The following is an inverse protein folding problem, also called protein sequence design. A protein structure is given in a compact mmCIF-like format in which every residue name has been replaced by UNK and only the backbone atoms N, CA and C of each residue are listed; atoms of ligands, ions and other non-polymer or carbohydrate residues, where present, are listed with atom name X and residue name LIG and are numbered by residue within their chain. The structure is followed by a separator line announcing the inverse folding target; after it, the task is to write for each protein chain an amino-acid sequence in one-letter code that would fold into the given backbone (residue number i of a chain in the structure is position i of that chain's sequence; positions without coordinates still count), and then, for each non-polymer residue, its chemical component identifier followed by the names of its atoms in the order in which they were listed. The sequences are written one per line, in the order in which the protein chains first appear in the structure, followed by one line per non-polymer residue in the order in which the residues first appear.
data_IF_999253135548
#
_entry.id   IF_999253135548
#
_cell.length_a   1.000
_cell.length_b   1.000
_cell.length_c   1.000
_cell.angle_alpha   90.00
_cell.angle_beta   90.00
_cell.angle_gamma   90.00
#
_symmetry.space_group_name_H-M   'P 1'
#
loop_
_entity.id
_entity.type
_entity.pdbx_description
1 polymer ?
#
# COMPACT_ATOMS: atom_id res chain seq x y z
N UNK A 1 -12.26 -16.69 -16.87
CA UNK A 1 -13.16 -17.40 -18.06
C UNK A 1 -13.54 -18.64 -17.85
N UNK A 2 -13.29 -19.75 -18.29
CA UNK A 2 -13.40 -21.24 -18.27
C UNK A 2 -13.71 -21.48 -16.84
N UNK A 3 -13.27 -21.22 -15.05
CA UNK A 3 -14.41 -21.04 -13.94
C UNK A 3 -15.44 -20.85 -13.90
N UNK A 4 -15.98 -19.74 -14.39
CA UNK A 4 -16.78 -18.46 -14.62
C UNK A 4 -17.66 -19.07 -15.40
N UNK A 5 -17.59 -20.03 -16.48
CA UNK A 5 -18.21 -20.85 -17.60
C UNK A 5 -18.64 -21.92 -16.89
N UNK A 6 -18.10 -22.34 -16.07
CA UNK A 6 -18.27 -23.89 -15.21
C UNK A 6 -19.22 -23.66 -14.29
N UNK A 7 -18.73 -22.08 -13.32
CA UNK A 7 -19.96 -22.17 -12.53
C UNK A 7 -21.32 -21.43 -12.64
N UNK A 8 -21.24 -20.76 -14.12
CA UNK A 8 -22.58 -20.66 -15.05
C UNK A 8 -22.96 -21.78 -15.30
N UNK A 9 -22.51 -22.43 -15.63
CA UNK A 9 -23.24 -23.52 -16.20
C UNK A 9 -23.88 -24.75 -15.60
N UNK A 10 -23.24 -24.75 -13.94
CA UNK A 10 -23.59 -25.11 -13.13
C UNK A 10 -24.81 -24.49 -12.41
N UNK A 11 -24.86 -23.74 -12.47
CA UNK A 11 -26.09 -22.38 -12.11
C UNK A 11 -27.10 -22.55 -13.46
N UNK A 12 -26.88 -22.81 -14.22
CA UNK A 12 -28.18 -22.32 -15.53
C UNK A 12 -28.32 -24.02 -15.68
N UNK A 13 -29.05 -24.85 -14.87
CA UNK A 13 -30.23 -26.14 -15.15
C UNK A 13 -31.57 -25.46 -15.76
N UNK A 14 -31.74 -24.22 -16.14
CA UNK A 14 -33.11 -24.28 -16.83
C UNK A 14 -33.39 -22.77 -17.10
N UNK A 15 -32.67 -21.60 -17.35
CA UNK A 15 -33.17 -20.30 -17.72
C UNK A 15 -32.59 -19.92 -19.34
N UNK A 16 -32.68 -20.05 -20.13
CA UNK A 16 -32.50 -19.63 -21.41
C UNK A 16 -31.61 -17.84 -21.28
N UNK A 17 -31.07 -17.76 -20.48
CA UNK A 17 -30.38 -16.35 -20.95
C UNK A 17 -29.63 -16.23 -22.35
N UNK A 18 -29.99 -14.66 -22.26
CA UNK A 18 -29.60 -14.63 -23.87
C UNK A 18 -27.74 -14.41 -24.23
N UNK A 19 -27.46 -14.98 -24.88
CA UNK A 19 -25.88 -15.52 -25.32
C UNK A 19 -25.56 -14.11 -24.62
N UNK A 20 -25.68 -12.34 -25.19
CA UNK A 20 -25.20 -11.11 -25.22
C UNK A 20 -24.91 -11.11 -22.85
N UNK A 21 -26.05 -11.30 -22.37
CA UNK A 21 -26.23 -11.06 -20.91
C UNK A 21 -25.42 -12.09 -20.37
N UNK A 22 -25.12 -13.27 -20.72
CA UNK A 22 -24.16 -14.38 -20.40
C UNK A 22 -22.65 -13.88 -20.51
N UNK A 23 -22.18 -13.27 -21.90
CA UNK A 23 -20.89 -12.83 -22.03
C UNK A 23 -20.88 -12.14 -20.88
N UNK A 24 -21.72 -11.04 -20.73
CA UNK A 24 -21.45 -9.98 -19.59
C UNK A 24 -21.21 -10.10 -18.22
N UNK A 25 -22.02 -10.90 -17.86
CA UNK A 25 -22.00 -12.05 -16.66
C UNK A 25 -20.46 -12.60 -16.47
N UNK A 26 -20.02 -13.11 -17.66
CA UNK A 26 -18.86 -14.05 -17.50
C UNK A 26 -17.65 -12.52 -17.59
N UNK A 27 -17.47 -11.62 -18.38
CA UNK A 27 -16.80 -10.99 -18.82
C UNK A 27 -16.83 -10.20 -16.89
N UNK A 28 -17.72 -9.65 -16.62
CA UNK A 28 -17.78 -9.34 -14.96
C UNK A 28 -17.33 -10.02 -14.07
N UNK A 29 -17.35 -11.33 -14.11
CA UNK A 29 -16.83 -12.25 -13.14
C UNK A 29 -15.51 -12.42 -13.49
N UNK A 30 -14.75 -12.44 -14.45
CA UNK A 30 -13.36 -12.77 -14.60
C UNK A 30 -12.83 -10.81 -14.53
N UNK A 31 -13.38 -9.78 -14.44
CA UNK A 31 -12.70 -8.86 -14.60
C UNK A 31 -12.87 -8.76 -13.00
N UNK A 32 -13.59 -8.98 -12.15
CA UNK A 32 -14.24 -9.32 -10.43
C UNK A 32 -12.74 -10.16 -9.92
N UNK A 33 -12.26 -10.85 -10.41
CA UNK A 33 -11.48 -12.09 -10.20
C UNK A 33 -9.98 -11.73 -10.50
N UNK A 34 -10.03 -10.77 -11.65
CA UNK A 34 -8.65 -10.28 -11.70
C UNK A 34 -8.52 -8.90 -10.99
N UNK A 35 -9.48 -8.24 -10.38
CA UNK A 35 -9.31 -7.29 -9.56
C UNK A 35 -8.73 -7.42 -7.93
N UNK A 36 -9.13 -9.07 -7.28
CA UNK A 36 -9.13 -9.33 -6.43
C UNK A 36 -7.43 -9.96 -6.59
N UNK A 37 -7.20 -10.71 -7.45
CA UNK A 37 -5.70 -11.17 -7.50
C UNK A 37 -4.56 -10.15 -7.64
N UNK A 38 -4.95 -8.99 -8.40
CA UNK A 38 -3.81 -7.79 -8.58
C UNK A 38 -4.18 -6.99 -6.96
N UNK A 39 -4.60 -6.34 -6.11
CA UNK A 39 -5.06 -6.03 -4.79
C UNK A 39 -4.25 -7.27 -4.17
N UNK A 40 -4.23 -8.80 -4.12
CA UNK A 40 -3.63 -9.66 -3.51
C UNK A 40 -2.42 -9.41 -3.55
N UNK A 41 -1.72 -9.69 -4.80
CA UNK A 41 -0.56 -9.42 -4.95
C UNK A 41 0.11 -7.97 -4.79
N UNK A 42 -0.41 -6.76 -4.56
CA UNK A 42 0.06 -5.95 -4.05
C UNK A 42 0.23 -5.76 -2.90
N UNK A 43 -1.01 -6.39 -1.87
CA UNK A 43 -1.16 -5.94 -0.68
C UNK A 43 0.16 -7.07 -0.36
N UNK A 44 0.44 -8.09 -0.75
CA UNK A 44 1.56 -9.18 -0.08
C UNK A 44 3.11 -8.54 -0.67
N UNK A 45 2.83 -7.44 -1.63
CA UNK A 45 4.31 -6.92 -2.39
C UNK A 45 4.47 -5.33 -1.42
N UNK A 46 3.26 -5.15 -0.74
CA UNK A 46 3.57 -4.11 0.37
C UNK A 46 3.63 -4.97 1.56
N UNK A 47 4.38 -5.57 1.97
CA UNK A 47 4.72 -6.01 3.19
C UNK A 47 4.34 -5.25 4.63
N UNK A 48 3.73 -5.03 4.41
CA UNK A 48 2.82 -4.49 5.65
C UNK A 48 2.83 -5.26 7.24
N UNK A 49 3.56 -4.04 7.50
CA UNK A 49 3.52 -4.95 9.30
C UNK A 49 2.27 -5.43 9.89
N UNK A 50 1.38 -5.16 9.48
CA UNK A 50 -0.37 -5.22 10.04
C UNK A 50 -0.97 -4.87 9.12
N UNK A 51 -0.87 -6.18 7.92
CA UNK A 51 -1.48 -6.74 6.48
C UNK A 51 -3.18 -6.82 6.78
N UNK A 52 -3.70 -6.96 8.44
CA UNK A 52 -4.99 -7.00 8.33
C UNK A 52 -5.08 -4.99 8.72
N UNK A 53 -4.48 -4.21 9.52
CA UNK A 53 -4.67 -2.79 9.52
C UNK A 53 -6.13 -2.20 8.47
N UNK A 54 -6.92 -1.85 8.56
CA UNK A 54 -8.29 -1.50 8.01
C UNK A 54 -8.62 -0.23 8.23
N UNK A 55 -8.92 0.66 7.40
CA UNK A 55 -9.45 2.41 8.54
C UNK A 55 -10.47 2.36 8.74
N UNK A 56 -11.48 0.85 8.21
CA UNK A 56 -12.35 0.81 9.09
C UNK A 56 -12.63 0.53 10.36
N UNK A 57 -11.41 -0.36 10.45
CA UNK A 57 -11.09 -0.50 12.38
C UNK A 57 -11.09 0.29 13.64
N UNK A 58 -10.50 1.56 12.58
CA UNK A 58 -9.42 2.58 13.31
C UNK A 58 -10.47 3.05 14.47
N UNK A 59 -9.77 2.87 15.89
CA UNK A 59 -10.55 3.48 17.07
C UNK A 59 -10.46 5.11 16.85
N UNK A 60 -11.61 5.45 17.03
CA UNK A 60 -11.55 7.05 17.40
C UNK A 60 -11.99 7.43 18.68
N UNK A 61 -11.74 6.13 19.94
CA UNK A 61 -12.61 6.51 21.18
C UNK A 61 -11.50 6.75 21.98
N UNK A 62 -10.28 6.32 21.76
CA UNK A 62 -9.14 6.61 22.32
C UNK A 62 -8.60 8.11 22.01
N UNK A 63 -8.80 8.64 22.44
CA UNK A 63 -8.34 10.09 22.62
C UNK A 63 -6.43 10.24 21.89
N UNK A 64 -5.98 10.54 20.95
CA UNK A 64 -4.93 10.93 20.52
C UNK A 64 -4.71 11.81 19.64
N UNK A 65 -5.54 12.71 19.60
CA UNK A 65 -5.62 13.98 18.40
C UNK A 65 -5.88 13.34 17.20
N UNK A 66 -6.43 12.46 16.95
CA UNK A 66 -6.43 12.00 15.25
C UNK A 66 -7.81 12.55 14.87
N UNK A 67 -7.63 13.96 14.08
CA UNK A 67 -8.82 14.60 13.17
C UNK A 67 -9.47 13.16 11.89
N UNK A 68 -10.86 12.83 12.89
CA UNK A 68 -11.29 11.72 11.64
C UNK A 68 -11.61 12.03 10.55
N UNK A 69 -12.13 13.44 10.13
CA UNK A 69 -12.43 13.83 8.74
C UNK A 69 -10.98 13.89 7.94
N UNK A 70 -9.83 14.57 8.64
CA UNK A 70 -8.77 14.26 7.81
C UNK A 70 -8.13 12.94 7.54
N UNK A 71 -8.75 12.42 8.80
CA UNK A 71 -7.99 10.73 8.19
C UNK A 71 -9.14 9.84 7.55
N UNK A 72 -10.01 9.72 7.87
CA UNK A 72 -11.28 9.43 6.00
C UNK A 72 -10.85 9.93 5.24
N UNK A 73 -10.95 11.18 4.54
CA UNK A 73 -10.35 12.12 3.77
C UNK A 73 -9.28 11.17 2.99
N UNK A 74 -8.06 11.04 3.71
CA UNK A 74 -6.76 9.84 3.20
C UNK A 74 -6.99 8.31 2.89
N UNK A 75 -8.14 8.67 2.82
CA UNK A 75 -9.04 6.83 2.47
C UNK A 75 -8.96 6.60 0.86
N UNK A 76 -9.37 7.94 -0.07
CA UNK A 76 -9.33 8.26 -1.35
C UNK A 76 -7.90 7.93 -2.11
N UNK A 77 -7.56 7.64 -3.04
CA UNK A 77 -6.26 7.84 -3.76
C UNK A 77 -6.11 9.36 -4.09
N UNK A 78 -6.90 10.47 -4.08
CA UNK A 78 -6.74 11.42 -4.51
C UNK A 78 -5.67 12.16 -3.49
N UNK A 79 -5.09 12.43 -2.62
CA UNK A 79 -3.60 12.81 -2.17
C UNK A 79 -2.85 11.98 -2.52
N UNK A 80 -2.27 10.64 -3.28
CA UNK A 80 -1.74 10.07 -3.99
C UNK A 80 -1.58 10.38 -5.26
N UNK A 81 -2.53 10.55 -6.31
CA UNK A 81 -2.44 10.96 -7.25
C UNK A 81 -2.59 12.65 -6.88
N UNK A 82 -2.17 13.59 -6.39
CA UNK A 82 -1.93 14.71 -5.75
C UNK A 82 -0.01 14.56 -5.46
N UNK A 83 0.09 13.81 -5.45
CA UNK A 83 1.57 13.56 -5.36
C UNK A 83 1.66 14.04 -3.42
N UNK A 84 1.06 13.68 -2.67
CA UNK A 84 1.36 14.54 -1.51
C UNK A 84 1.77 12.96 -0.59
N UNK A 85 2.11 13.74 0.74
CA UNK A 85 3.03 13.00 1.61
C UNK A 85 2.33 13.27 2.90
N UNK A 86 2.21 11.81 3.52
CA UNK A 86 1.45 12.24 4.67
C UNK A 86 2.22 11.76 5.97
N UNK A 87 2.32 12.83 7.20
CA UNK A 87 3.11 12.89 8.37
C UNK A 87 2.16 12.33 9.55
N UNK A 88 2.42 11.35 9.86
CA UNK A 88 2.06 10.52 11.10
C UNK A 88 2.56 10.91 12.53
N UNK A 89 2.35 11.93 13.38
CA UNK A 89 2.99 12.50 14.33
C UNK A 89 2.36 12.13 15.57
N UNK A 90 3.00 12.02 16.31
CA UNK A 90 2.76 11.46 18.05
C UNK A 90 3.03 10.71 19.16
N UNK A 91 3.24 10.18 20.61
CA UNK A 91 3.80 9.41 21.39
C UNK A 91 3.73 8.23 21.20
N UNK A 92 4.57 7.21 21.30
CA UNK A 92 5.02 5.95 21.31
C UNK A 92 3.78 5.27 21.52
N UNK A 93 3.33 4.30 21.08
CA UNK A 93 2.10 3.66 21.48
C UNK A 93 0.86 3.63 20.83
N UNK A 94 0.89 5.08 20.67
CA UNK A 94 -0.86 5.60 19.75
C UNK A 94 -0.89 4.54 18.79
N UNK A 95 -0.46 3.59 18.18
CA UNK A 95 -1.06 3.03 17.15
C UNK A 95 -0.34 3.89 15.66
N UNK A 96 0.47 4.77 15.62
CA UNK A 96 1.14 5.41 14.70
C UNK A 96 1.38 4.31 13.06
N UNK A 97 1.96 3.16 13.57
CA UNK A 97 2.57 1.89 12.52
C UNK A 97 1.08 1.80 12.08
N UNK A 98 0.25 1.24 12.96
CA UNK A 98 -1.12 0.42 12.28
C UNK A 98 -1.92 1.64 11.72
N UNK A 99 -1.95 2.88 11.74
CA UNK A 99 -2.77 4.00 11.23
C UNK A 99 -2.30 3.82 9.51
N UNK A 100 -0.56 4.11 9.57
CA UNK A 100 0.04 4.05 8.72
C UNK A 100 -0.21 2.75 7.32
N UNK A 101 -0.81 1.23 8.00
CA UNK A 101 -0.81 0.37 7.56
C UNK A 101 -2.05 0.64 6.88
N UNK A 102 -2.69 0.91 7.27
CA UNK A 102 -4.19 1.09 7.11
C UNK A 102 -4.27 2.15 5.99
N UNK A 103 -3.25 2.89 6.00
CA UNK A 103 -3.57 4.05 4.64
C UNK A 103 -3.20 2.81 3.39
N UNK A 104 -2.35 2.40 3.71
CA UNK A 104 -1.16 1.33 2.95
C UNK A 104 -2.38 0.34 2.20
N UNK A 105 -3.24 -0.02 2.98
CA UNK A 105 -4.29 -1.18 2.68
C UNK A 105 -4.99 -0.36 1.67
N UNK A 106 -5.42 0.86 2.35
CA UNK A 106 -6.68 1.55 1.44
C UNK A 106 -5.88 1.85 0.13
N UNK A 107 -4.75 2.53 0.36
CA UNK A 107 -4.40 2.99 -1.24
C UNK A 107 -4.21 1.35 -2.08
N UNK A 108 -3.64 0.02 -1.56
CA UNK A 108 -3.87 -1.38 -2.47
C UNK A 108 -4.32 -1.26 -3.10
N UNK A 109 -5.94 -1.37 -2.02
CA UNK A 109 -7.18 -1.27 -2.33
C UNK A 109 -7.80 -0.56 -4.06
N UNK A 110 -7.19 1.02 -3.76
CA UNK A 110 -7.08 1.79 -4.70
C UNK A 110 -6.39 1.86 -5.97
N UNK A 111 -5.85 0.41 -6.48
CA UNK A 111 -5.13 0.09 -7.61
C UNK A 111 -3.81 0.84 -7.33
N UNK A 112 -2.85 1.58 -6.22
CA UNK A 112 -1.50 1.87 -5.96
C UNK A 112 -0.85 0.79 -5.69
N UNK A 113 0.37 1.20 -6.11
CA UNK A 113 1.51 0.28 -5.10
C UNK A 113 2.34 1.13 -3.99
N UNK A 114 1.94 0.24 -3.19
CA UNK A 114 2.48 0.62 -1.72
C UNK A 114 3.87 -0.44 -1.42
N UNK A 115 5.35 -0.16 -0.60
CA UNK A 115 5.79 -0.39 -0.21
C UNK A 115 6.00 -0.26 1.46
N UNK A 116 6.33 -1.07 2.59
CA UNK A 116 6.63 -0.63 4.11
C UNK A 116 7.71 -1.00 4.33
N UNK A 117 8.69 0.19 4.77
CA UNK A 117 9.48 -0.56 5.81
C UNK A 117 9.67 0.41 6.60
N UNK A 118 10.41 -0.30 8.05
CA UNK A 118 11.35 -0.01 8.60
C UNK A 118 12.36 0.51 8.88
N UNK A 119 12.66 1.65 8.63
CA UNK A 119 13.72 2.46 8.53
C UNK A 119 15.49 1.68 8.78
N UNK A 120 14.86 1.04 10.32
CA UNK A 120 16.56 0.49 10.66
C UNK A 120 16.59 -0.78 9.90
N UNK A 121 15.91 -1.07 9.68
CA UNK A 121 15.76 -2.41 8.42
C UNK A 121 16.60 -1.72 7.13
N UNK A 122 15.22 -0.86 6.65
CA UNK A 122 16.01 -0.53 5.42
C UNK A 122 17.17 0.15 5.12
N UNK A 123 17.83 0.89 6.37
CA UNK A 123 19.42 0.85 6.38
C UNK A 123 20.14 -0.08 6.01
N UNK A 124 19.89 -1.12 6.96
CA UNK A 124 20.42 -2.57 6.71
C UNK A 124 20.44 -3.41 5.35
N UNK A 125 19.43 -2.99 4.76
CA UNK A 125 19.13 -3.89 3.69
C UNK A 125 19.80 -3.14 2.43
N UNK A 126 19.88 -1.85 2.55
CA UNK A 126 20.63 -0.93 1.62
C UNK A 126 22.11 -0.79 1.67
N UNK A 127 22.95 -0.96 2.57
CA UNK A 127 24.09 -1.14 3.16
C UNK A 127 24.17 -2.77 2.82
N UNK A 128 23.82 -3.62 2.77
CA UNK A 128 24.02 -5.40 1.95
C UNK A 128 23.73 -4.72 0.66
N UNK A 129 23.24 -4.54 0.30
CA UNK A 129 22.83 -4.50 -1.03
C UNK A 129 24.44 -3.47 -2.15
N UNK A 130 24.62 -2.35 -1.38
CA UNK A 130 25.96 -2.40 -1.84
C UNK A 130 27.23 -3.13 -2.27
N UNK A 131 26.98 -3.38 -0.44
CA UNK A 131 28.03 -4.75 -0.81
C UNK A 131 27.85 -5.89 -2.16
N UNK A 132 26.89 -6.32 -1.97
CA UNK A 132 26.52 -7.09 -2.83
C UNK A 132 26.11 -6.80 -5.02
N UNK A 133 26.42 -5.35 -5.04
CA UNK A 133 26.00 -4.47 -6.26
C UNK A 133 24.28 -4.72 -6.43
N UNK A 134 23.23 -4.75 -5.29
CA UNK A 134 22.28 -4.65 -5.75
C UNK A 134 21.30 -3.50 -5.84
N UNK A 135 22.48 -2.36 -4.65
CA UNK A 135 21.66 -1.26 -4.72
C UNK A 135 20.97 -0.21 -5.76
N UNK A 136 21.04 -0.06 -6.52
CA UNK A 136 20.20 0.37 -7.70
C UNK A 136 18.95 -0.33 -8.27
N UNK A 137 18.80 -1.69 -8.16
CA UNK A 137 17.48 -2.47 -8.02
C UNK A 137 17.00 -2.27 -7.08
N UNK A 138 17.20 -2.18 -5.92
CA UNK A 138 16.39 -1.95 -4.47
C UNK A 138 15.99 -0.78 -4.21
N UNK A 139 16.89 0.39 -4.62
CA UNK A 139 16.55 1.97 -4.62
C UNK A 139 15.63 2.30 -5.86
N UNK A 140 15.82 1.78 -6.78
CA UNK A 140 14.73 1.87 -8.54
C UNK A 140 13.13 1.26 -7.61
N UNK A 141 13.68 0.03 -7.10
CA UNK A 141 12.15 -0.73 -6.45
C UNK A 141 11.19 0.71 -5.29
N UNK A 142 12.27 1.13 -4.14
CA UNK A 142 11.37 2.09 -3.43
C UNK A 142 11.35 3.58 -4.03
N UNK A 143 11.85 3.70 -5.00
CA UNK A 143 11.42 5.06 -5.77
C UNK A 143 10.47 5.50 -6.54
N UNK A 144 10.34 3.86 -7.07
CA UNK A 144 8.88 3.75 -8.41
C UNK A 144 7.65 3.48 -7.79
N UNK A 145 7.56 2.85 -6.57
CA UNK A 145 5.97 2.52 -5.67
C UNK A 145 5.11 3.86 -5.44
N UNK A 146 4.03 3.73 -5.57
CA UNK A 146 3.26 4.80 -5.49
C UNK A 146 2.53 5.33 -4.22
N UNK A 147 2.86 4.53 -2.96
CA UNK A 147 2.83 4.88 -1.51
C UNK A 147 4.48 3.85 -1.52
N UNK A 148 5.30 4.94 -0.56
CA UNK A 148 6.28 4.37 0.41
C UNK A 148 5.88 4.71 1.92
N UNK A 149 5.71 3.44 2.64
CA UNK A 149 5.87 4.03 3.98
C UNK A 149 7.39 3.96 4.76
N UNK A 150 7.34 4.71 5.23
CA UNK A 150 8.76 4.91 5.96
C UNK A 150 8.39 4.83 7.72
N UNK A 151 8.58 3.45 8.60
CA UNK A 151 8.10 3.10 9.96
C UNK A 151 9.22 3.44 10.72
N UNK A 152 9.15 3.90 12.09
CA UNK A 152 10.06 4.16 13.10
C UNK A 152 11.43 4.61 12.64
N UNK A 153 10.62 5.94 12.18
CA UNK A 153 11.84 6.97 12.46
C UNK A 153 11.86 7.95 13.79
N UNK A 154 13.17 8.07 14.01
CA UNK A 154 13.51 9.00 14.97
C UNK A 154 13.95 8.38 16.63
N UNK A 155 14.22 6.96 16.89
CA UNK A 155 14.56 6.58 17.90
C UNK A 155 16.14 6.73 18.23
N UNK A 156 16.83 6.56 17.32
CA UNK A 156 18.65 6.77 16.99
C UNK A 156 19.23 7.52 16.45
N UNK A 157 19.88 8.62 16.35
CA UNK A 157 20.56 9.43 15.82
C UNK A 157 21.29 8.43 14.33
N UNK A 158 20.44 9.31 13.39
CA UNK A 158 21.50 8.25 11.52
C UNK A 158 22.67 8.79 11.75
N UNK A 159 23.59 7.95 10.96
CA UNK A 159 24.70 8.24 10.86
C UNK A 159 24.85 8.49 9.33
N UNK A 160 26.08 9.08 8.68
CA UNK A 160 25.91 10.06 7.78
C UNK A 160 25.84 9.24 6.83
N UNK A 161 25.99 7.92 6.22
CA UNK A 161 25.37 7.30 5.21
C UNK A 161 23.95 7.04 5.12
N UNK A 162 23.39 6.85 6.31
CA UNK A 162 21.96 6.58 6.37
C UNK A 162 20.91 7.55 5.95
N UNK A 163 22.23 8.95 6.46
CA UNK A 163 21.44 10.68 6.08
C UNK A 163 21.42 10.33 4.74
N UNK A 164 22.27 10.62 3.89
CA UNK A 164 22.73 9.88 2.62
C UNK A 164 21.11 9.84 1.74
N UNK A 165 21.08 8.26 2.44
CA UNK A 165 20.19 7.55 1.61
C UNK A 165 18.81 7.76 1.67
N UNK A 166 18.40 8.13 2.94
CA UNK A 166 17.44 8.76 3.41
C UNK A 166 16.90 10.24 2.83
N UNK A 167 17.69 11.33 2.23
CA UNK A 167 17.78 12.37 1.54
C UNK A 167 17.54 12.01 0.25
N UNK A 168 18.78 11.07 -0.32
CA UNK A 168 18.34 10.76 -1.75
C UNK A 168 17.11 9.89 -2.34
N UNK A 169 16.80 9.29 -0.83
CA UNK A 169 15.11 8.84 -1.38
C UNK A 169 13.79 10.05 -1.31
N UNK A 170 13.67 10.76 -0.57
CA UNK A 170 13.21 12.16 -0.33
C UNK A 170 13.41 13.14 -2.00
N UNK A 171 14.75 13.23 -1.97
CA UNK A 171 14.68 13.78 -3.34
C UNK A 171 14.28 13.43 -4.71
N UNK A 172 14.39 12.00 -4.81
CA UNK A 172 14.01 11.20 -5.90
C UNK A 172 12.58 11.32 -5.83
N UNK A 173 11.36 11.06 -4.52
CA UNK A 173 10.32 10.87 -4.58
C UNK A 173 9.30 12.21 -4.51
N UNK A 174 10.31 13.66 -4.17
CA UNK A 174 9.51 14.44 -4.04
C UNK A 174 8.88 15.28 -5.00
N UNK A 175 7.55 15.51 -5.33
CA UNK A 175 6.58 15.89 -6.42
C UNK A 175 6.56 14.48 -7.14
N UNK A 176 7.10 13.00 -7.12
CA UNK A 176 6.62 12.34 -8.37
C UNK A 176 5.95 11.12 -7.50
N UNK A 177 6.22 11.11 -6.09
CA UNK A 177 5.50 9.81 -5.74
C UNK A 177 5.26 10.06 -4.15
N UNK A 178 3.90 9.29 -3.22
CA UNK A 178 3.71 9.74 -2.15
C UNK A 178 4.35 9.02 -1.29
N UNK A 179 4.64 9.79 -0.44
CA UNK A 179 5.41 9.10 1.11
C UNK A 179 4.53 9.04 2.50
N UNK A 180 4.27 8.48 3.15
CA UNK A 180 3.72 8.15 4.97
C UNK A 180 5.24 8.14 5.56
N UNK A 181 5.13 9.04 6.56
CA UNK A 181 6.48 8.86 7.74
C UNK A 181 5.52 9.30 8.79
#
# INVERSE_FOLDING_TARGET
MAEAFAELLAQDSGRSLDPVAWIGLMLDREQARRGTRRFQSRLRAANLRHGDACMENVDYRTSRGLDRALFQSLGGPEWIDRRRSVLITGPCGVGKSWLACALGHAASRADRTVLYHRLPRLFSELELARGDGRFDRLFRKIVRVDVLILDDWGPDRLTAPQRRDLMEIVEERYGRRSTIV
#
